data_IF_983866391596
#
_entry.id   IF_983866391596
#
_cell.length_a   1.000
_cell.length_b   1.000
_cell.length_c   1.000
_cell.angle_alpha   90.00
_cell.angle_beta   90.00
_cell.angle_gamma   90.00
#
_symmetry.space_group_name_H-M   'P 1'
#
loop_
_entity.id
_entity.type
_entity.pdbx_description
1 polymer ?
#
# COMPACT_ATOMS: atom_id res chain seq x y z
N UNK A 1 14.91 -9.54 6.21
CA UNK A 1 16.05 -9.59 6.78
C UNK A 1 16.86 -8.48 7.20
N UNK A 2 16.01 -7.35 7.60
CA UNK A 2 17.25 -6.22 7.90
C UNK A 2 16.19 -5.57 9.42
N UNK A 3 15.48 -6.71 9.80
CA UNK A 3 14.47 -5.72 11.13
C UNK A 3 14.93 -6.42 12.32
N UNK A 4 16.10 -7.18 12.52
CA UNK A 4 16.79 -7.92 13.43
C UNK A 4 18.09 -7.35 14.33
N UNK A 5 18.71 -6.40 13.64
CA UNK A 5 19.32 -5.37 14.04
C UNK A 5 19.34 -3.79 14.62
N UNK A 6 18.72 -4.24 16.06
CA UNK A 6 18.62 -2.84 16.92
C UNK A 6 19.30 -1.82 16.13
N UNK A 7 20.71 -1.77 16.25
CA UNK A 7 21.27 -0.78 15.99
C UNK A 7 21.41 -0.19 14.88
N UNK A 8 21.61 -0.18 13.82
CA UNK A 8 21.39 0.00 12.33
C UNK A 8 20.12 0.62 12.19
N UNK A 9 19.47 0.55 12.99
CA UNK A 9 17.69 1.09 12.72
C UNK A 9 17.75 2.02 13.18
N UNK A 10 18.95 2.56 14.84
CA UNK A 10 18.60 3.95 15.12
C UNK A 10 19.67 4.90 14.68
N UNK A 11 20.50 5.03 13.02
CA UNK A 11 21.18 5.49 12.94
C UNK A 11 20.05 5.65 11.16
N UNK A 12 19.78 4.46 10.50
CA UNK A 12 19.19 4.72 9.34
C UNK A 12 17.84 5.27 9.45
N UNK A 13 17.10 5.18 9.96
CA UNK A 13 15.42 6.09 10.44
C UNK A 13 15.95 7.35 10.51
N UNK A 14 16.47 8.15 11.17
CA UNK A 14 16.88 9.53 11.00
C UNK A 14 17.21 9.85 9.98
N UNK A 15 18.60 9.35 9.63
CA UNK A 15 18.51 9.94 8.08
C UNK A 15 17.46 9.53 6.88
N UNK A 16 16.99 8.44 6.74
CA UNK A 16 15.46 8.48 6.06
C UNK A 16 14.76 9.69 6.28
N UNK A 17 14.71 9.62 7.42
CA UNK A 17 13.73 10.80 7.92
C UNK A 17 14.30 12.19 7.39
N UNK A 18 15.06 12.68 6.98
CA UNK A 18 16.47 13.76 6.61
C UNK A 18 16.07 13.82 5.72
N UNK A 19 16.29 12.69 4.61
CA UNK A 19 16.14 12.63 3.29
C UNK A 19 15.09 12.92 2.61
N UNK A 20 13.93 12.75 3.52
CA UNK A 20 12.75 12.31 3.01
C UNK A 20 11.88 13.47 2.01
N UNK A 21 11.08 12.44 1.10
CA UNK A 21 10.86 13.27 0.09
C UNK A 21 9.73 12.02 -0.66
N UNK A 22 8.78 12.79 -1.45
CA UNK A 22 7.78 12.24 -2.32
C UNK A 22 8.56 11.34 -3.49
N UNK A 23 8.62 9.84 -3.25
CA UNK A 23 9.15 8.97 -4.05
C UNK A 23 7.90 8.22 -5.25
N UNK A 24 7.92 7.83 -6.32
CA UNK A 24 7.23 7.02 -6.92
C UNK A 24 7.53 5.52 -6.93
N UNK A 25 6.69 4.47 -6.52
CA UNK A 25 7.01 3.29 -6.75
C UNK A 25 6.21 2.52 -7.37
N UNK A 26 6.26 1.47 -8.37
CA UNK A 26 5.04 0.29 -8.70
C UNK A 26 4.37 -0.31 -7.83
N UNK A 27 2.87 -0.31 -7.47
CA UNK A 27 2.25 -1.01 -6.79
C UNK A 27 2.25 -2.30 -7.20
N UNK A 28 2.62 -2.90 -5.85
CA UNK A 28 3.17 -4.12 -5.84
C UNK A 28 2.45 -5.42 -6.43
N UNK A 29 1.09 -5.14 -6.53
CA UNK A 29 0.10 -6.09 -7.18
C UNK A 29 -0.67 -5.61 -8.84
N UNK A 30 -0.58 -4.28 -8.75
CA UNK A 30 -1.36 -3.77 -10.13
C UNK A 30 -0.24 -3.14 -11.29
N UNK A 31 0.99 -3.26 -10.52
CA UNK A 31 2.09 -2.67 -11.69
C UNK A 31 1.91 -1.04 -11.72
N UNK A 32 1.23 -0.60 -11.12
CA UNK A 32 0.93 1.01 -11.20
C UNK A 32 1.81 2.23 -10.74
N UNK A 33 2.16 3.03 -11.32
CA UNK A 33 3.07 4.27 -10.56
C UNK A 33 1.95 4.39 -9.46
N UNK A 34 2.85 4.99 -8.20
CA UNK A 34 1.90 4.83 -7.16
C UNK A 34 3.11 5.77 -6.30
N UNK A 35 2.72 6.94 -6.20
CA UNK A 35 3.58 8.13 -5.28
C UNK A 35 3.17 7.93 -4.12
N UNK A 36 4.40 7.96 -2.82
CA UNK A 36 4.53 8.13 -1.69
C UNK A 36 5.45 8.79 -0.92
N UNK A 37 5.15 9.13 0.21
CA UNK A 37 6.25 9.63 1.12
C UNK A 37 7.37 8.71 1.56
N UNK A 38 8.11 8.96 1.64
CA UNK A 38 9.51 7.86 1.45
C UNK A 38 9.75 7.47 2.86
N UNK A 39 9.71 8.47 4.27
CA UNK A 39 9.53 7.89 5.19
C UNK A 39 8.56 7.31 6.16
N UNK A 40 7.21 8.36 6.00
CA UNK A 40 6.08 8.21 6.68
C UNK A 40 5.55 6.84 6.44
N UNK A 41 4.98 6.48 4.74
CA UNK A 41 5.06 5.38 4.04
C UNK A 41 5.62 4.00 3.67
N UNK A 42 7.41 4.59 4.57
CA UNK A 42 8.33 3.06 4.11
C UNK A 42 7.36 1.92 4.12
N UNK A 43 6.71 1.38 4.99
CA UNK A 43 6.22 0.24 5.39
C UNK A 43 5.77 -0.77 3.50
N UNK A 44 5.63 -0.02 2.54
CA UNK A 44 4.75 0.05 1.56
C UNK A 44 6.14 -0.58 0.49
N UNK A 45 7.28 0.13 0.29
CA UNK A 45 8.48 -0.01 -0.50
C UNK A 45 9.28 -0.94 0.47
N UNK A 46 9.50 -1.08 1.81
CA UNK A 46 10.20 -1.61 2.06
C UNK A 46 9.72 -3.12 2.41
N UNK A 47 8.81 -3.23 2.92
CA UNK A 47 8.50 -4.87 3.00
C UNK A 47 7.40 -5.04 1.63
N UNK A 48 7.17 -4.36 0.72
CA UNK A 48 6.24 -4.37 -0.48
C UNK A 48 5.74 -5.52 -0.72
N UNK A 49 5.34 -6.29 -1.62
CA UNK A 49 4.06 -7.31 -0.95
C UNK A 49 4.17 -8.19 0.15
N UNK A 50 4.67 -8.22 0.87
CA UNK A 50 4.94 -8.81 1.83
C UNK A 50 4.07 -8.66 3.18
N UNK A 51 3.54 -6.76 3.27
CA UNK A 51 3.18 -6.38 4.18
C UNK A 51 1.68 -6.94 4.37
N UNK A 52 1.13 -7.58 3.04
CA UNK A 52 -0.88 -7.47 3.39
C UNK A 52 -1.08 -8.56 2.35
N UNK A 53 0.37 -9.29 2.14
CA UNK A 53 -0.36 -10.65 1.10
C UNK A 53 -1.42 -11.45 1.10
N UNK A 54 -1.69 -12.53 2.31
CA UNK A 54 -2.49 -12.79 2.45
C UNK A 54 -4.03 -12.66 2.29
N UNK A 55 -3.78 -11.53 3.22
CA UNK A 55 -5.14 -10.46 3.42
C UNK A 55 -5.57 -10.03 1.75
N UNK A 56 -5.10 -9.84 1.00
CA UNK A 56 -4.74 -9.42 -0.75
C UNK A 56 -5.44 -10.06 -1.47
N UNK A 57 -4.61 -11.31 -1.29
CA UNK A 57 -4.91 -13.14 -1.81
C UNK A 57 -6.58 -13.28 -1.77
N UNK A 58 -6.39 -13.33 -0.17
CA UNK A 58 -8.51 -13.22 0.00
C UNK A 58 -9.14 -12.47 -0.79
N UNK A 59 -8.72 -11.16 -0.54
CA UNK A 59 -10.09 -9.97 -1.26
C UNK A 59 -9.90 -10.29 -3.31
N UNK A 60 -8.35 -11.00 -3.48
CA UNK A 60 -8.50 -11.55 -5.00
C UNK A 60 -9.21 -12.40 -5.33
N UNK A 61 -9.47 -13.46 -4.90
CA UNK A 61 -10.62 -14.58 -4.60
C UNK A 61 -11.91 -14.28 -3.96
N UNK A 62 -12.43 -13.37 -3.71
CA UNK A 62 -13.53 -12.79 -3.09
C UNK A 62 -14.33 -11.70 -3.83
N UNK A 63 -13.28 -10.71 -4.43
CA UNK A 63 -14.08 -9.96 -5.58
C UNK A 63 -13.96 -10.02 -6.66
N UNK A 64 -14.82 -9.83 -7.53
CA UNK A 64 -15.06 -9.89 -8.93
C UNK A 64 -15.73 -9.19 -9.96
N UNK A 65 -15.13 -8.64 -11.11
CA UNK A 65 -15.94 -7.99 -11.90
C UNK A 65 -17.01 -7.02 -11.41
N UNK A 66 -17.26 -6.22 -11.27
CA UNK A 66 -18.67 -5.72 -11.09
C UNK A 66 -18.86 -5.03 -9.49
N UNK A 67 -18.46 -6.03 -8.94
CA UNK A 67 -18.94 -5.77 -7.48
C UNK A 67 -18.55 -4.03 -7.29
N UNK A 68 -19.49 -4.02 -5.75
CA UNK A 68 -19.16 -2.82 -4.92
C UNK A 68 -18.59 -3.09 -3.71
N UNK A 69 -17.06 -2.79 -3.81
CA UNK A 69 -16.20 -2.68 -2.43
C UNK A 69 -16.75 -1.34 -1.65
N UNK A 70 -16.55 -1.56 -0.38
CA UNK A 70 -16.68 -0.87 0.60
C UNK A 70 -15.34 -0.43 1.58
N UNK A 71 -14.53 0.65 1.56
CA UNK A 71 -13.16 0.38 2.72
C UNK A 71 -13.21 1.44 3.54
N UNK A 72 -13.15 0.95 4.45
CA UNK A 72 -12.99 2.00 5.90
C UNK A 72 -11.68 1.69 5.96
N UNK A 73 -11.07 3.08 5.76
CA UNK A 73 -9.61 3.61 6.36
C UNK A 73 -8.73 3.58 5.30
N UNK A 74 -9.17 4.25 3.99
CA UNK A 74 -8.36 4.20 2.75
C UNK A 74 -7.14 4.62 2.94
N UNK A 75 -6.91 5.26 3.90
CA UNK A 75 -5.41 6.07 3.95
C UNK A 75 -4.69 6.85 2.80
N UNK A 76 -3.60 6.04 2.84
CA UNK A 76 -2.81 6.44 1.11
C UNK A 76 -3.81 6.40 0.00
N UNK A 77 -4.85 5.50 -0.17
CA UNK A 77 -5.40 5.09 -1.47
C UNK A 77 -4.36 3.40 -2.19
N UNK A 78 -3.43 2.81 -1.31
CA UNK A 78 -2.52 1.84 -1.90
C UNK A 78 -3.68 0.67 -1.71
N UNK A 79 -4.37 0.14 -0.87
CA UNK A 79 -5.60 -0.69 -1.38
C UNK A 79 -6.43 -0.67 -2.01
N UNK A 80 -7.00 1.08 -2.13
CA UNK A 80 -8.07 1.08 -3.12
C UNK A 80 -8.09 1.34 -4.42
N UNK A 81 -6.81 1.54 -5.05
CA UNK A 81 -6.31 1.28 -6.26
C UNK A 81 -6.05 -0.54 -6.08
N UNK A 82 -5.89 -1.16 -5.91
CA UNK A 82 -6.30 -2.72 -5.93
C UNK A 82 -7.27 -2.92 -5.74
N UNK A 83 -8.72 -2.63 -5.27
CA UNK A 83 -9.73 -3.01 -5.32
C UNK A 83 -10.17 -2.37 -6.46
N UNK A 84 -9.95 -1.14 -7.05
CA UNK A 84 -10.21 -0.80 -8.53
C UNK A 84 -10.08 -1.43 -9.55
N UNK A 85 -8.80 -2.27 -9.42
CA UNK A 85 -8.48 -3.14 -10.54
C UNK A 85 -9.27 -4.71 -10.59
N UNK A 86 -9.48 -4.79 -9.52
CA UNK A 86 -10.22 -6.04 -9.36
C UNK A 86 -11.66 -6.07 -9.31
N UNK A 87 -12.54 -5.02 -9.53
CA UNK A 87 -13.82 -4.62 -9.33
C UNK A 87 -14.33 -4.23 -10.92
N UNK A 88 -13.06 -3.59 -11.25
CA UNK A 88 -12.63 -3.31 -13.10
C UNK A 88 -13.84 -2.16 -13.42
N UNK A 89 -13.99 -1.86 -14.53
CA UNK A 89 -14.72 -0.56 -15.18
C UNK A 89 -16.79 -0.67 -14.63
N UNK A 90 -17.02 -1.84 -14.72
CA UNK A 90 -18.09 -2.20 -14.37
C UNK A 90 -18.63 -1.96 -12.77
N UNK A 91 -17.32 -1.83 -11.62
CA UNK A 91 -17.54 -1.78 -10.59
C UNK A 91 -17.24 -1.11 -9.55
N UNK A 92 -17.70 -0.92 -8.35
CA UNK A 92 -17.62 0.61 -7.93
C UNK A 92 -16.68 0.49 -6.26
N UNK A 93 -15.42 1.46 -6.10
CA UNK A 93 -15.35 1.22 -4.73
C UNK A 93 -15.36 2.95 -3.91
N UNK A 94 -16.18 2.41 -2.81
CA UNK A 94 -16.32 3.42 -2.03
C UNK A 94 -15.72 3.39 -0.73
N UNK A 95 -14.04 4.97 -0.61
CA UNK A 95 -13.49 4.70 0.43
C UNK A 95 -14.47 5.39 1.50
N UNK A 96 -13.95 5.61 2.92
CA UNK A 96 -14.35 6.68 3.86
C UNK A 96 -13.02 6.29 4.54
N UNK A 97 -12.33 7.73 4.67
CA UNK A 97 -11.44 7.74 5.32
C UNK A 97 -11.71 9.00 6.22
N UNK A 98 -11.42 8.78 7.64
CA UNK A 98 -11.32 9.89 8.96
C UNK A 98 -10.27 10.86 8.71
N UNK A 99 -10.35 12.10 8.20
CA UNK A 99 -9.59 13.20 8.21
C UNK A 99 -8.57 13.22 9.16
#
# INVERSE_FOLDING_TARGET
MLYQQNSLRRIVLPVLKWLSRDIQIRHHFTGDRFRLHSYLHKGYWYHGKNRERRSLEICQEAIRPGDAVIEVGGHIGYLSLFFSQLVGELGQVHVFEPG
#
